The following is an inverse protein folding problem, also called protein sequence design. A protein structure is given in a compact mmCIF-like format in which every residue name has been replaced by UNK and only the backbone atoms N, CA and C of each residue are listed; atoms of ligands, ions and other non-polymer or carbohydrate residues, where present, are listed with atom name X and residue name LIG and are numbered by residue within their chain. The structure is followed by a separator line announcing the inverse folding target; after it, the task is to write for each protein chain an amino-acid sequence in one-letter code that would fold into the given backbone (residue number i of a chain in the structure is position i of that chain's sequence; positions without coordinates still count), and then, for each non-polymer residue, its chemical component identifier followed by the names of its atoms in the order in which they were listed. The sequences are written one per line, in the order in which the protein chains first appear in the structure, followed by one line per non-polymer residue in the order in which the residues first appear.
data_IF_347056545486
#
_entry.id   IF_347056545486
#
_cell.length_a   1.000
_cell.length_b   1.000
_cell.length_c   1.000
_cell.angle_alpha   90.00
_cell.angle_beta   90.00
_cell.angle_gamma   90.00
#
_symmetry.space_group_name_H-M   'P 1'
#
loop_
_entity.id
_entity.type
_entity.pdbx_description
1 polymer ?
#
# COMPACT_ATOMS: atom_id res chain seq x y z
N UNK A 1 6.41 -62.90 0.03
CA UNK A 1 7.66 -62.22 -0.52
C UNK A 1 7.13 -61.55 -2.02
N UNK A 2 7.61 -59.92 -1.34
CA UNK A 2 6.93 -59.29 -2.40
C UNK A 2 7.80 -58.70 -3.74
N UNK A 3 8.42 -59.95 -3.64
CA UNK A 3 8.54 -59.77 -5.44
C UNK A 3 8.89 -60.84 -6.15
N UNK A 4 7.64 -61.75 -6.23
CA UNK A 4 6.83 -62.93 -7.65
C UNK A 4 6.49 -62.08 -8.43
N UNK A 5 6.21 -60.87 -8.52
CA UNK A 5 5.55 -60.10 -9.35
C UNK A 5 5.88 -59.13 -10.43
N UNK A 6 6.93 -59.47 -10.56
CA UNK A 6 7.70 -58.79 -11.75
C UNK A 6 8.03 -56.97 -11.39
N UNK A 7 8.94 -56.05 -12.32
CA UNK A 7 9.53 -54.77 -11.54
C UNK A 7 8.23 -54.33 -11.78
N UNK A 8 7.82 -53.23 -10.89
CA UNK A 8 6.50 -52.14 -10.83
C UNK A 8 6.53 -51.45 -11.74
N UNK A 9 8.18 -50.87 -12.05
CA UNK A 9 8.15 -50.04 -13.16
C UNK A 9 7.53 -50.33 -14.88
N UNK A 10 7.33 -51.89 -15.04
CA UNK A 10 6.67 -52.51 -16.39
C UNK A 10 5.16 -51.68 -16.42
N UNK A 11 4.52 -51.33 -14.91
CA UNK A 11 3.26 -50.88 -14.69
C UNK A 11 3.09 -49.56 -15.40
N UNK A 12 4.48 -48.71 -15.70
CA UNK A 12 4.06 -47.13 -15.77
C UNK A 12 4.15 -46.90 -16.96
N UNK A 13 2.90 -45.83 -17.80
CA UNK A 13 2.83 -45.64 -18.94
C UNK A 13 4.32 -45.31 -19.61
N UNK A 14 4.40 -45.44 -21.13
CA UNK A 14 5.71 -45.18 -22.00
C UNK A 14 6.33 -43.91 -21.56
N UNK A 15 5.46 -42.95 -21.61
CA UNK A 15 5.33 -41.45 -20.77
C UNK A 15 5.52 -41.27 -19.56
N UNK A 16 5.73 -41.84 -18.83
CA UNK A 16 5.40 -41.86 -17.00
C UNK A 16 6.33 -40.65 -16.51
N UNK A 17 7.83 -40.71 -17.18
CA UNK A 17 8.54 -39.44 -16.74
C UNK A 17 8.35 -38.10 -17.18
N UNK A 18 7.60 -38.06 -18.40
CA UNK A 18 7.46 -36.63 -18.63
C UNK A 18 5.57 -36.52 -18.64
N UNK A 19 5.08 -37.27 -18.12
CA UNK A 19 3.82 -37.43 -17.33
C UNK A 19 3.56 -36.76 -15.78
N UNK A 20 4.85 -37.13 -15.17
CA UNK A 20 5.38 -36.65 -14.09
C UNK A 20 5.67 -35.43 -13.71
N UNK A 21 6.74 -35.17 -14.67
CA UNK A 21 7.15 -33.87 -15.31
C UNK A 21 6.07 -32.61 -15.26
N UNK A 22 4.85 -33.17 -16.18
CA UNK A 22 3.79 -32.02 -16.69
C UNK A 22 3.22 -32.42 -15.09
N UNK A 23 2.74 -33.42 -14.71
CA UNK A 23 2.18 -33.12 -13.31
C UNK A 23 2.82 -32.13 -12.10
N UNK A 24 4.13 -32.14 -12.03
CA UNK A 24 4.73 -31.48 -11.49
C UNK A 24 4.92 -30.29 -11.73
N UNK A 25 5.07 -30.37 -13.32
CA UNK A 25 4.37 -28.48 -13.23
C UNK A 25 3.23 -27.67 -13.48
N UNK A 26 2.27 -28.83 -12.82
CA UNK A 26 0.94 -28.43 -12.05
C UNK A 26 0.86 -28.41 -10.88
N UNK A 27 1.99 -29.21 -10.02
CA UNK A 27 1.58 -29.31 -8.50
C UNK A 27 2.97 -28.81 -7.99
N UNK A 28 3.88 -28.73 -9.12
CA UNK A 28 4.69 -27.89 -8.16
C UNK A 28 4.41 -26.02 -8.43
N UNK A 29 3.85 -25.39 -7.19
CA UNK A 29 3.45 -24.20 -7.24
C UNK A 29 4.02 -23.24 -8.39
N UNK A 30 3.21 -22.60 -9.64
CA UNK A 30 3.31 -21.75 -9.85
C UNK A 30 3.05 -20.86 -8.99
N UNK A 31 3.71 -20.26 -7.94
CA UNK A 31 3.65 -19.65 -6.74
C UNK A 31 1.64 -19.13 -6.56
N UNK A 32 1.53 -20.05 -5.75
CA UNK A 32 -0.16 -19.88 -5.67
C UNK A 32 -0.34 -18.20 -5.27
N UNK A 33 -0.45 -17.18 -6.78
CA UNK A 33 -0.31 -15.80 -6.61
C UNK A 33 -2.04 -16.48 -6.51
N UNK A 34 -2.81 -17.35 -7.02
CA UNK A 34 -4.24 -17.07 -6.99
C UNK A 34 -4.84 -17.66 -5.55
N UNK A 35 -4.30 -18.42 -4.93
CA UNK A 35 -4.09 -18.67 -3.59
C UNK A 35 -3.85 -17.72 -2.98
N UNK A 36 -3.06 -17.06 -3.11
CA UNK A 36 -2.15 -15.78 -2.10
C UNK A 36 -2.84 -14.51 -2.59
N UNK A 37 -3.98 -14.00 -3.33
CA UNK A 37 -5.00 -13.01 -3.61
C UNK A 37 -5.94 -13.03 -3.71
N UNK A 38 -6.42 -14.44 -3.78
CA UNK A 38 -7.85 -14.81 -3.92
C UNK A 38 -8.16 -16.25 -2.33
N UNK A 39 -7.15 -16.81 -2.34
CA UNK A 39 -7.33 -17.75 -1.48
C UNK A 39 -6.70 -17.35 0.05
N UNK A 40 -6.08 -16.39 0.32
CA UNK A 40 -5.60 -16.03 1.64
C UNK A 40 -5.66 -14.67 2.09
N UNK A 41 -5.68 -13.98 3.69
CA UNK A 41 -5.98 -12.91 3.87
C UNK A 41 -5.52 -11.09 3.22
N UNK A 42 -5.17 -11.32 1.97
CA UNK A 42 -5.17 -9.30 1.99
C UNK A 42 -6.14 -8.89 1.53
N UNK A 43 -6.71 -9.78 -0.08
CA UNK A 43 -8.07 -9.11 -0.57
C UNK A 43 -8.79 -9.04 0.25
N UNK A 44 -9.24 -10.20 1.26
CA UNK A 44 -10.64 -10.71 2.17
C UNK A 44 -10.60 -9.42 3.43
N UNK A 45 -9.22 -9.22 3.81
CA UNK A 45 -9.20 -8.80 5.03
C UNK A 45 -8.81 -7.03 4.12
N UNK A 46 -8.98 -6.41 3.46
CA UNK A 46 -8.86 -5.22 2.63
C UNK A 46 -10.52 -5.25 2.82
N UNK A 47 -11.22 -6.15 1.95
CA UNK A 47 -12.70 -6.22 1.90
C UNK A 47 -13.42 -5.79 2.94
N UNK A 48 -13.02 -6.86 4.22
CA UNK A 48 -13.65 -6.67 5.79
C UNK A 48 -13.35 -5.19 5.93
N UNK A 49 -11.77 -5.06 6.10
CA UNK A 49 -11.55 -3.33 6.23
C UNK A 49 -12.49 -2.27 5.92
N UNK A 50 -12.29 -2.58 4.18
CA UNK A 50 -13.44 -1.45 3.94
C UNK A 50 -14.60 -1.39 4.28
N UNK A 51 -15.86 -2.42 4.35
CA UNK A 51 -16.78 -2.59 4.84
C UNK A 51 -16.60 -2.04 6.18
N UNK A 52 -16.03 -2.26 7.26
CA UNK A 52 -16.07 -1.81 8.29
C UNK A 52 -15.90 -0.78 8.79
N UNK A 53 -15.06 0.21 7.70
CA UNK A 53 -14.51 1.52 7.73
C UNK A 53 -15.89 2.73 7.76
N UNK A 54 -16.61 1.44 6.15
CA UNK A 54 -17.83 1.95 5.67
C UNK A 54 -19.30 2.02 6.77
N UNK A 55 -19.42 0.97 7.37
CA UNK A 55 -20.49 0.81 8.34
C UNK A 55 -20.04 1.91 10.04
N UNK A 56 -19.03 2.23 9.85
CA UNK A 56 -18.70 3.39 11.26
C UNK A 56 -19.23 4.92 10.24
N UNK A 57 -19.27 4.75 8.97
CA UNK A 57 -19.67 6.47 8.00
C UNK A 57 -18.19 6.55 7.46
N UNK A 58 -17.23 6.23 7.55
CA UNK A 58 -16.01 6.92 6.85
C UNK A 58 -15.89 6.78 5.58
N UNK A 59 -16.18 8.11 4.71
CA UNK A 59 -16.26 8.22 3.39
C UNK A 59 -15.05 8.74 2.95
N UNK A 60 -13.80 8.51 3.42
CA UNK A 60 -12.48 8.44 2.86
C UNK A 60 -11.71 7.44 2.13
N UNK A 61 -10.92 7.79 1.93
CA UNK A 61 -10.08 6.89 1.02
C UNK A 61 -9.37 5.80 1.73
N UNK A 62 -9.69 4.16 2.01
CA UNK A 62 -8.76 3.40 2.49
C UNK A 62 -7.45 3.11 2.12
N UNK A 63 -6.14 3.14 2.34
CA UNK A 63 -5.24 3.17 1.39
C UNK A 63 -4.14 2.17 1.99
N UNK A 64 -3.29 1.34 1.01
CA UNK A 64 -2.37 0.41 1.49
C UNK A 64 -0.98 1.13 1.76
N UNK A 65 0.06 0.54 1.90
CA UNK A 65 1.45 1.25 1.99
C UNK A 65 2.34 0.34 1.41
N UNK A 66 3.61 0.48 1.35
CA UNK A 66 5.02 -0.04 1.30
C UNK A 66 5.09 -1.07 1.78
N UNK A 67 4.51 -1.00 2.85
CA UNK A 67 5.27 -2.30 4.02
C UNK A 67 4.85 -3.69 3.69
N UNK A 68 5.30 -4.19 2.84
CA UNK A 68 5.26 -5.18 1.53
C UNK A 68 5.76 -6.20 1.86
N UNK A 69 5.94 -7.88 1.68
CA UNK A 69 6.53 -8.69 1.61
C UNK A 69 7.45 -8.71 0.57
N UNK A 70 9.11 -8.47 0.54
CA UNK A 70 10.02 -8.33 0.13
C UNK A 70 10.11 -9.40 -1.20
N UNK A 71 9.93 -8.80 -2.88
CA UNK A 71 9.30 -9.49 -4.05
C UNK A 71 8.06 -9.58 -3.77
N UNK A 72 7.17 -9.42 -3.35
CA UNK A 72 6.29 -9.88 -3.00
C UNK A 72 4.91 -8.49 -3.29
N UNK A 73 5.52 -7.20 -3.63
CA UNK A 73 4.31 -6.06 -3.76
C UNK A 73 3.35 -6.04 -5.05
N UNK A 74 3.74 -6.52 -5.86
CA UNK A 74 2.56 -6.63 -6.77
C UNK A 74 1.40 -7.29 -6.41
N UNK A 75 1.99 -8.76 -5.89
CA UNK A 75 0.32 -9.62 -5.20
C UNK A 75 0.02 -8.90 -4.23
N UNK A 76 0.34 -8.51 -3.41
CA UNK A 76 -0.08 -8.11 -2.47
C UNK A 76 -0.81 -6.54 -2.65
N UNK A 77 -0.05 -5.36 -3.34
CA UNK A 77 -1.11 -4.63 -4.17
C UNK A 77 -2.09 -4.67 -4.84
N UNK A 78 -1.96 -5.51 -6.02
CA UNK A 78 -3.68 -6.17 -6.35
C UNK A 78 -4.35 -7.03 -5.67
N UNK A 79 -4.17 -7.74 -4.35
CA UNK A 79 -4.94 -7.82 -3.53
C UNK A 79 -5.81 -6.94 -3.14
N UNK A 80 -5.05 -5.71 -2.53
CA UNK A 80 -5.76 -4.76 -1.76
C UNK A 80 -6.84 -4.10 -2.96
N UNK A 81 -6.43 -3.65 -4.41
CA UNK A 81 -7.38 -3.26 -5.20
C UNK A 81 -8.28 -4.26 -5.24
N UNK A 82 -8.20 -5.36 -5.87
CA UNK A 82 -9.35 -6.12 -5.57
C UNK A 82 -9.89 -5.94 -4.64
N UNK A 83 -9.82 -6.32 -2.86
CA UNK A 83 -10.48 -5.89 -1.80
C UNK A 83 -11.42 -4.60 -1.59
N UNK A 84 -11.38 -3.27 -2.57
CA UNK A 84 -11.88 -2.57 -2.92
C UNK A 84 -10.76 -1.42 -2.24
N UNK A 85 -9.46 -1.32 -1.72
CA UNK A 85 -8.73 -0.62 -1.32
C UNK A 85 -7.72 0.05 -2.06
N UNK A 86 -7.60 1.27 -1.89
CA UNK A 86 -6.37 1.79 -2.67
C UNK A 86 -5.35 1.37 -2.56
N UNK A 87 -4.14 1.42 -4.19
CA UNK A 87 -2.97 0.63 -3.58
C UNK A 87 -1.60 1.83 -3.03
N UNK A 88 -2.41 2.97 -2.63
CA UNK A 88 -1.16 3.80 -2.43
C UNK A 88 0.16 3.94 -3.55
N UNK A 89 0.93 4.50 -3.51
CA UNK A 89 2.26 4.92 -3.78
C UNK A 89 2.89 2.90 -3.88
N UNK A 90 2.71 2.50 -5.04
CA UNK A 90 3.66 1.61 -5.32
C UNK A 90 5.27 1.60 -4.98
N UNK A 91 5.66 2.30 -5.66
CA UNK A 91 7.59 2.32 -5.32
C UNK A 91 7.76 4.10 -4.92
N UNK A 92 9.25 3.97 -5.06
CA UNK A 92 9.31 5.48 -4.74
C UNK A 92 9.57 6.04 -6.09
N UNK A 93 9.54 5.34 -7.16
CA UNK A 93 8.48 6.39 -8.69
C UNK A 93 7.87 7.01 -8.54
N UNK A 94 6.58 6.53 -8.09
CA UNK A 94 4.96 6.73 -8.28
C UNK A 94 4.59 8.27 -7.64
N UNK A 95 5.41 8.38 -6.64
CA UNK A 95 4.94 9.55 -5.89
C UNK A 95 6.10 9.63 -4.82
N UNK A 96 6.22 10.99 -5.03
CA UNK A 96 7.10 11.85 -3.71
C UNK A 96 6.43 11.82 -2.12
N UNK A 97 7.15 11.36 -1.21
CA UNK A 97 6.66 11.51 0.16
C UNK A 97 7.35 12.24 0.47
N UNK A 98 8.16 13.20 1.40
CA UNK A 98 8.64 13.36 2.19
C UNK A 98 8.20 13.48 3.27
N UNK A 99 9.37 12.27 3.89
CA UNK A 99 9.46 12.16 5.52
C UNK A 99 10.22 13.10 6.48
N UNK A 100 9.66 13.41 7.46
CA UNK A 100 10.91 13.70 8.88
C UNK A 100 12.34 13.92 8.48
N UNK A 101 12.59 12.87 7.97
CA UNK A 101 14.39 12.50 7.83
C UNK A 101 14.78 13.85 6.32
N UNK A 102 13.37 13.66 5.38
CA UNK A 102 14.02 14.35 4.30
C UNK A 102 14.02 16.35 4.69
N UNK A 103 12.75 16.54 5.59
CA UNK A 103 12.52 17.95 5.98
C UNK A 103 13.75 18.45 6.39
N UNK A 104 14.46 17.40 7.70
CA UNK A 104 15.55 17.77 8.95
C UNK A 104 16.95 17.64 8.03
N UNK A 105 16.61 17.18 6.67
CA UNK A 105 18.01 17.04 5.64
C UNK A 105 18.08 18.31 5.03
N UNK A 106 16.88 18.63 4.93
CA UNK A 106 16.57 20.25 3.65
C UNK A 106 16.66 21.47 4.66
N UNK A 107 16.33 21.58 6.17
CA UNK A 107 16.63 22.86 7.06
C UNK A 107 14.71 23.21 6.90
N UNK A 108 14.33 22.54 6.12
CA UNK A 108 12.32 23.45 6.09
C UNK A 108 11.71 22.33 5.62
N UNK A 109 10.37 22.62 5.64
CA UNK A 109 9.18 22.04 5.15
C UNK A 109 9.07 23.03 3.46
N UNK A 110 9.23 23.93 3.76
CA UNK A 110 8.72 25.04 2.61
C UNK A 110 10.25 24.47 1.49
N UNK A 111 11.42 24.92 1.54
CA UNK A 111 12.46 24.20 0.72
C UNK A 111 12.09 23.07 0.67
N UNK A 112 11.78 21.83 1.10
CA UNK A 112 11.85 19.99 0.77
C UNK A 112 10.83 20.36 -0.06
N UNK A 113 9.46 20.86 0.17
CA UNK A 113 8.44 20.31 -0.83
C UNK A 113 8.88 21.25 -2.33
N UNK A 114 9.64 22.59 -2.12
CA UNK A 114 9.59 23.40 -3.40
C UNK A 114 10.62 22.40 -4.13
N UNK A 115 11.92 21.57 -3.68
CA UNK A 115 12.82 20.82 -4.05
C UNK A 115 12.18 19.63 -4.72
N UNK A 116 10.97 19.10 -3.57
CA UNK A 116 10.30 17.89 -4.71
C UNK A 116 9.74 18.65 -5.92
N UNK A 117 8.77 19.86 -5.92
CA UNK A 117 7.82 20.35 -6.96
C UNK A 117 8.91 20.08 -8.23
N UNK A 118 10.11 20.65 -8.25
CA UNK A 118 10.81 20.83 -8.78
C UNK A 118 11.38 19.86 -9.39
N UNK A 119 11.51 18.68 -9.26
CA UNK A 119 12.18 17.35 -9.56
C UNK A 119 11.17 16.55 -10.05
N UNK A 120 10.25 16.62 -9.57
CA UNK A 120 9.04 16.00 -9.72
C UNK A 120 7.61 15.94 -10.87
N UNK A 121 8.27 17.93 -11.33
CA UNK A 121 7.17 18.15 -12.22
C UNK A 121 6.23 18.82 -11.80
N UNK A 122 5.21 18.82 -13.00
CA UNK A 122 4.01 18.75 -13.17
C UNK A 122 3.06 16.87 -12.40
N UNK A 123 3.60 16.03 -13.49
CA UNK A 123 3.08 14.75 -13.11
C UNK A 123 3.04 14.12 -11.84
N UNK A 124 4.05 14.54 -10.73
CA UNK A 124 4.25 13.40 -9.57
C UNK A 124 3.53 14.18 -8.62
N UNK A 125 2.60 13.65 -7.55
CA UNK A 125 2.19 14.08 -6.55
C UNK A 125 3.01 14.30 -5.19
N UNK A 126 2.72 15.14 -4.32
CA UNK A 126 4.23 15.43 -3.33
C UNK A 126 3.11 15.14 -2.07
N UNK A 127 3.70 14.56 -1.37
CA UNK A 127 3.14 13.75 -0.05
C UNK A 127 3.95 14.53 1.18
N UNK A 128 3.50 15.14 1.82
CA UNK A 128 4.19 15.35 3.34
C UNK A 128 4.10 14.70 4.61
N UNK A 129 4.75 14.45 5.48
CA UNK A 129 4.45 13.99 6.72
C UNK A 129 4.35 15.47 7.57
N UNK A 130 3.14 15.24 8.53
CA UNK A 130 3.84 16.14 9.55
C UNK A 130 3.29 16.48 10.78
N UNK A 131 3.30 16.75 11.91
CA UNK A 131 2.98 16.18 13.18
C UNK A 131 2.56 17.21 13.80
N UNK A 132 1.83 18.38 12.88
CA UNK A 132 0.91 19.69 13.71
C UNK A 132 0.51 20.25 12.50
N UNK A 133 -0.35 21.38 13.04
CA UNK A 133 -1.23 21.84 12.08
C UNK A 133 -0.41 22.76 11.63
N UNK A 134 0.21 23.70 11.95
CA UNK A 134 0.93 24.76 11.52
C UNK A 134 2.22 23.86 10.74
N UNK A 135 2.89 23.06 10.76
CA UNK A 135 3.48 22.11 9.40
C UNK A 135 2.64 21.76 8.64
N UNK A 136 1.51 21.38 9.11
CA UNK A 136 0.35 21.50 7.90
C UNK A 136 0.46 22.33 6.91
N UNK A 137 0.00 23.47 7.51
CA UNK A 137 0.02 25.09 6.85
C UNK A 137 0.97 25.20 5.84
N UNK A 138 2.21 25.09 6.74
CA UNK A 138 3.29 25.22 5.63
C UNK A 138 3.50 24.30 4.30
N UNK A 139 3.28 23.32 4.80
CA UNK A 139 3.34 22.37 3.96
C UNK A 139 2.23 22.40 2.34
N UNK A 140 1.38 23.22 2.79
CA UNK A 140 0.36 23.31 2.03
C UNK A 140 0.30 24.72 0.98
N UNK A 141 0.82 25.78 1.89
CA UNK A 141 1.49 27.12 1.30
C UNK A 141 2.17 26.80 0.06
N UNK A 142 3.54 25.94 0.70
CA UNK A 142 4.60 25.77 -0.12
C UNK A 142 4.32 24.49 -1.14
N UNK A 143 3.46 23.75 -1.74
CA UNK A 143 3.21 23.32 -3.16
C UNK A 143 2.66 21.69 -2.81
N UNK A 144 2.21 21.29 -1.28
CA UNK A 144 2.24 19.86 -1.75
C UNK A 144 0.68 19.81 -1.81
N UNK A 145 0.56 18.41 -2.28
CA UNK A 145 -0.83 17.75 -3.33
C UNK A 145 -1.63 16.65 -1.85
N UNK A 146 -0.57 16.46 -0.91
CA UNK A 146 -1.10 15.25 -0.06
C UNK A 146 -0.51 15.86 1.47
N UNK A 147 -1.45 15.98 2.08
CA UNK A 147 -1.37 16.21 4.05
C UNK A 147 -1.29 15.03 4.54
N UNK A 148 -0.04 14.06 5.11
CA UNK A 148 -0.26 12.99 6.12
C UNK A 148 0.55 13.62 7.36
N UNK A 149 -1.08 13.16 7.91
CA UNK A 149 -1.14 13.17 9.47
C UNK A 149 -0.42 12.54 10.18
N UNK A 150 0.64 12.96 10.71
CA UNK A 150 1.06 11.47 11.59
C UNK A 150 1.45 12.24 13.20
N UNK A 151 1.07 10.71 13.85
CA UNK A 151 1.66 11.20 15.37
C UNK A 151 0.44 11.75 16.28
N UNK A 152 -0.89 12.63 15.62
CA UNK A 152 -1.58 13.30 16.23
C UNK A 152 -2.94 11.69 17.02
N UNK A 153 -3.07 12.13 18.29
CA UNK A 153 -4.16 11.32 18.48
C UNK A 153 -5.59 11.45 17.90
N UNK A 154 -6.50 10.15 18.24
CA UNK A 154 -7.72 10.11 17.32
C UNK A 154 -8.89 11.27 17.36
N UNK A 155 -8.39 11.97 18.39
CA UNK A 155 -9.55 12.86 18.59
C UNK A 155 -8.77 14.62 18.24
N UNK A 156 -7.53 14.38 18.16
CA UNK A 156 -6.79 15.56 17.97
C UNK A 156 -6.87 15.60 15.98
N UNK A 157 -6.54 14.46 15.65
CA UNK A 157 -6.62 13.92 14.02
C UNK A 157 -7.97 14.90 13.47
N UNK A 158 -8.86 14.07 14.16
CA UNK A 158 -10.56 14.54 13.72
C UNK A 158 -10.49 16.43 13.57
N UNK A 159 -9.79 16.79 14.46
CA UNK A 159 -10.11 18.11 15.13
C UNK A 159 -9.14 19.32 13.98
N UNK A 160 -7.47 18.46 13.47
CA UNK A 160 -6.85 18.76 12.49
C UNK A 160 -7.17 18.71 11.14
N UNK A 161 -8.04 17.46 11.02
CA UNK A 161 -8.28 17.37 9.89
C UNK A 161 -9.38 18.06 9.38
N UNK A 162 -10.48 18.61 10.06
CA UNK A 162 -11.12 19.51 10.11
C UNK A 162 -10.93 21.18 10.01
N UNK A 163 -9.97 21.55 11.35
CA UNK A 163 -9.26 23.06 10.90
C UNK A 163 -8.32 23.54 9.78
N UNK A 164 -8.15 22.05 9.54
CA UNK A 164 -7.43 22.71 7.73
C UNK A 164 -8.20 22.35 7.19
N UNK A 165 -9.17 21.44 6.51
CA UNK A 165 -10.31 21.53 5.90
C UNK A 165 -11.20 23.20 5.36
N UNK A 166 -11.39 23.86 6.86
CA UNK A 166 -12.03 25.21 6.84
C UNK A 166 -10.79 26.26 6.49
N UNK A 167 -9.79 25.88 6.88
CA UNK A 167 -9.18 27.20 6.83
C UNK A 167 -8.42 27.61 5.28
N UNK A 168 -8.53 26.30 4.94
CA UNK A 168 -8.26 26.05 3.23
C UNK A 168 -9.34 26.35 2.40
N UNK A 169 -10.51 26.04 2.56
CA UNK A 169 -11.72 25.95 1.73
C UNK A 169 -11.55 26.89 0.96
N UNK A 170 -11.62 26.61 -0.66
CA UNK A 170 -11.50 27.64 -1.67
C UNK A 170 -10.09 28.24 -2.02
N UNK A 171 -9.10 27.79 -1.20
CA UNK A 171 -7.72 28.48 -1.23
C UNK A 171 -6.85 27.45 -1.89
N UNK A 172 -6.87 26.48 -1.65
CA UNK A 172 -6.46 25.72 -2.46
C UNK A 172 -6.68 24.20 -2.28
N UNK A 173 -6.57 22.68 -3.54
CA UNK A 173 -6.94 21.89 -3.19
C UNK A 173 -5.81 20.91 -2.96
N UNK A 174 -6.07 20.13 -1.93
CA UNK A 174 -5.05 19.52 -0.85
C UNK A 174 -6.07 17.84 -0.43
N UNK A 175 -4.87 16.55 0.16
CA UNK A 175 -5.55 15.53 0.64
C UNK A 175 -5.43 15.72 1.71
N UNK A 176 -6.10 15.12 2.61
CA UNK A 176 -5.44 14.95 3.93
C UNK A 176 -5.60 13.67 4.41
N UNK A 177 -4.69 12.86 4.16
CA UNK A 177 -3.88 11.71 4.53
C UNK A 177 -3.85 11.56 6.13
N UNK A 178 -4.08 9.94 6.66
CA UNK A 178 -4.16 9.85 8.23
C UNK A 178 -2.84 8.45 7.71
N UNK A 179 -2.18 8.18 8.69
CA UNK A 179 -1.74 6.87 8.88
C UNK A 179 -2.02 6.15 10.37
N UNK A 180 -2.63 5.10 9.81
CA UNK A 180 -2.95 4.18 10.60
C UNK A 180 -1.65 3.64 11.64
N UNK A 181 -1.71 3.57 12.90
CA UNK A 181 -0.83 3.15 13.57
C UNK A 181 -1.49 1.92 14.85
N UNK A 182 -2.04 0.80 14.41
CA UNK A 182 -1.96 -0.11 15.67
C UNK A 182 -0.90 0.05 17.08
N UNK A 183 -1.09 1.04 17.46
CA UNK A 183 -0.06 0.62 18.66
C UNK A 183 -0.07 -0.85 19.53
N UNK A 184 1.01 -1.99 19.29
CA UNK A 184 1.36 -3.21 19.55
C UNK A 184 1.20 -2.95 21.19
#
# INVERSE_FOLDING_TARGET
MALEHGNPADLLPVHWKSQVTAWFAEDTPSFDYGGFVVGDRIATKSRDMEVLVRKAGYKGILAGTRKTTPGFRLVEKYGMIVGGVDGHRHDLSSMIMLKDNHIWARGSITDAVKAAKATGGFALKVEVEVDSEEGADEAIEAGADIIMLDNFSGDGLKAAARNLRQRWAGKREFFTGVQWRTHS
#
